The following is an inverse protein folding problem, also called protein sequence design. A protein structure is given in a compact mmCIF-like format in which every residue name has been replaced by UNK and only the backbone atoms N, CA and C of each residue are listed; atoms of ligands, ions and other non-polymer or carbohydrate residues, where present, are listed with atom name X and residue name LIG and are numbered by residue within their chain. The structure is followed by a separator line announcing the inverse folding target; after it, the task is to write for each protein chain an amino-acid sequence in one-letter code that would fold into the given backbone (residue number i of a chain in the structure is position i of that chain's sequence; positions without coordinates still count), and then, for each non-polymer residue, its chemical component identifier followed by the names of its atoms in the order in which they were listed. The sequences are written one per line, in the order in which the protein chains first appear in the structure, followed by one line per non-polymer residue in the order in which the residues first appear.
data_IF_862695807048
#
_entry.id   IF_862695807048
#
_cell.length_a   1.000
_cell.length_b   1.000
_cell.length_c   1.000
_cell.angle_alpha   90.00
_cell.angle_beta   90.00
_cell.angle_gamma   90.00
#
_symmetry.space_group_name_H-M   'P 1'
#
loop_
_entity.id
_entity.type
_entity.pdbx_description
1 polymer ?
#
# COMPACT_ATOMS: atom_id res chain seq x y z
N UNK A 1 2.22 14.29 -11.31
CA UNK A 1 0.83 14.26 -11.13
C UNK A 1 0.31 13.07 -12.46
N UNK A 2 1.43 12.42 -12.68
CA UNK A 2 1.06 11.32 -14.06
C UNK A 2 0.66 9.79 -13.14
N UNK A 3 1.09 10.00 -12.28
CA UNK A 3 0.48 8.23 -11.19
C UNK A 3 -0.99 8.63 -11.39
N UNK A 4 -1.43 9.65 -10.43
CA UNK A 4 -2.66 10.02 -9.89
C UNK A 4 -3.51 10.17 -11.52
N UNK A 5 -3.32 10.46 -12.58
CA UNK A 5 -3.92 10.68 -13.61
C UNK A 5 -4.01 9.17 -14.50
N UNK A 6 -3.01 8.17 -14.52
CA UNK A 6 -3.19 6.87 -14.66
C UNK A 6 -3.78 6.02 -13.91
N UNK A 7 -3.37 5.80 -12.45
CA UNK A 7 -4.92 5.30 -11.59
C UNK A 7 -6.25 5.76 -11.74
N UNK A 8 -6.24 7.40 -12.30
CA UNK A 8 -7.95 7.41 -12.56
C UNK A 8 -8.07 6.72 -14.03
N UNK A 9 -7.36 6.61 -15.07
CA UNK A 9 -7.61 6.11 -16.52
C UNK A 9 -7.93 5.36 -15.93
N UNK A 10 -7.17 4.22 -14.99
CA UNK A 10 -7.60 2.53 -14.44
C UNK A 10 -8.80 2.36 -13.70
N UNK A 11 -9.56 3.15 -13.43
CA UNK A 11 -10.76 3.25 -12.57
C UNK A 11 -10.71 3.36 -11.10
N UNK A 12 -9.01 3.46 -10.69
CA UNK A 12 -8.51 3.26 -9.15
C UNK A 12 -8.61 5.08 -8.46
N UNK A 13 -9.17 5.27 -7.47
CA UNK A 13 -8.73 6.65 -7.03
C UNK A 13 -8.12 6.07 -5.89
N UNK A 14 -6.87 7.30 -5.96
CA UNK A 14 -6.08 6.88 -5.22
C UNK A 14 -6.06 8.12 -3.97
N UNK A 15 -6.03 6.87 -2.93
CA UNK A 15 -6.11 7.59 -1.61
C UNK A 15 -5.12 7.79 -0.55
N UNK A 16 -4.33 9.03 -1.45
CA UNK A 16 -3.11 9.67 -0.55
C UNK A 16 -3.32 11.15 -1.12
N UNK A 17 -3.64 11.79 0.36
CA UNK A 17 -4.01 13.39 0.59
C UNK A 17 -2.60 14.01 -0.54
N UNK A 18 -3.48 15.33 -0.77
CA UNK A 18 -2.74 16.31 -1.31
C UNK A 18 -1.69 17.29 -0.53
N UNK A 19 -0.35 17.29 -0.46
CA UNK A 19 0.34 18.20 0.17
C UNK A 19 -0.18 19.30 0.59
N UNK A 20 -0.36 20.56 1.00
CA UNK A 20 -1.48 21.61 1.23
C UNK A 20 -0.63 22.37 0.25
N UNK A 21 -0.86 23.19 -0.21
CA UNK A 21 0.21 24.53 -1.00
C UNK A 21 -0.40 25.44 -1.39
N UNK A 22 -1.72 24.74 -2.24
CA UNK A 22 -2.69 25.80 -2.96
C UNK A 22 -4.52 25.46 -1.86
N UNK A 23 -5.31 26.26 -2.06
CA UNK A 23 -6.58 26.29 -1.55
C UNK A 23 -7.37 24.90 -2.34
N UNK A 24 -6.60 24.81 -3.59
CA UNK A 24 -7.62 23.55 -4.33
C UNK A 24 -7.08 22.19 -3.57
N UNK A 25 -5.63 22.26 -2.96
CA UNK A 25 -5.72 21.20 -2.43
C UNK A 25 -6.44 20.94 -1.03
N UNK A 26 -6.47 21.38 -0.42
CA UNK A 26 -8.41 21.30 0.41
C UNK A 26 -9.29 21.33 0.20
N UNK A 27 -9.80 21.24 -1.58
CA UNK A 27 -10.78 20.83 -2.07
C UNK A 27 -10.66 18.97 -2.16
N UNK A 28 -9.70 19.08 -3.03
CA UNK A 28 -9.44 17.38 -3.46
C UNK A 28 -8.91 16.73 -2.16
N UNK A 29 -8.76 16.87 -0.79
CA UNK A 29 -8.48 16.12 0.40
C UNK A 29 -9.59 16.25 0.62
N UNK A 30 -10.87 17.11 1.32
CA UNK A 30 -11.99 17.08 1.72
C UNK A 30 -13.24 15.96 0.83
N UNK A 31 -12.52 16.06 -0.44
CA UNK A 31 -13.45 14.78 -1.59
C UNK A 31 -12.93 13.35 -1.26
N UNK A 32 -11.80 12.70 -0.68
CA UNK A 32 -11.59 11.71 -0.28
C UNK A 32 -12.15 11.07 0.50
N UNK A 33 -12.54 9.98 0.44
CA UNK A 33 -13.39 8.56 1.44
C UNK A 33 -12.59 8.50 2.48
N UNK A 34 -13.15 9.25 3.93
CA UNK A 34 -12.59 8.95 5.04
C UNK A 34 -12.04 8.07 5.62
N UNK A 35 -13.66 6.99 5.89
CA UNK A 35 -13.72 5.46 5.53
C UNK A 35 -12.51 4.79 5.56
N UNK A 36 -12.15 4.79 4.49
CA UNK A 36 -11.08 3.90 3.41
C UNK A 36 -9.82 4.56 3.80
N UNK A 37 -9.62 5.73 3.31
CA UNK A 37 -8.50 6.47 4.19
C UNK A 37 -7.95 6.11 4.93
N UNK A 38 -8.68 5.59 6.26
CA UNK A 38 -8.63 5.22 7.35
C UNK A 38 -8.13 3.72 7.46
N UNK A 39 -8.38 3.43 5.98
CA UNK A 39 -7.87 1.60 6.27
C UNK A 39 -6.79 1.77 6.43
N UNK A 40 -5.66 2.30 6.14
CA UNK A 40 -3.93 2.60 5.82
C UNK A 40 -3.23 1.77 7.34
N UNK A 41 -4.17 1.56 8.65
CA UNK A 41 -3.80 1.22 9.91
C UNK A 41 -3.92 -0.55 9.82
N UNK A 42 -5.29 -0.57 8.67
CA UNK A 42 -5.01 -2.36 8.39
C UNK A 42 -3.83 -2.87 7.81
N UNK A 43 -3.79 -2.51 6.58
CA UNK A 43 -2.70 -2.87 6.04
C UNK A 43 -1.32 -3.00 6.87
N UNK A 44 -0.92 -1.58 7.68
CA UNK A 44 0.40 -1.58 8.42
C UNK A 44 0.06 -2.63 9.23
N UNK A 45 -1.04 -2.79 10.21
CA UNK A 45 -0.56 -4.31 10.69
C UNK A 45 -0.95 -5.56 10.10
N UNK A 46 -0.86 -5.80 8.98
CA UNK A 46 -0.71 -6.49 8.02
C UNK A 46 1.17 -7.28 7.66
N UNK A 47 1.13 -5.93 7.61
CA UNK A 47 2.70 -5.51 7.10
C UNK A 47 3.80 -5.75 8.13
N UNK A 48 3.50 -5.35 9.07
CA UNK A 48 3.81 -6.05 10.72
C UNK A 48 4.04 -7.44 10.65
N UNK A 49 2.97 -7.77 10.97
CA UNK A 49 2.58 -9.57 11.33
C UNK A 49 3.56 -9.73 10.29
N UNK A 50 3.38 -9.95 8.94
CA UNK A 50 4.20 -10.55 8.26
C UNK A 50 5.72 -10.33 8.24
N UNK A 51 6.36 -9.05 8.36
CA UNK A 51 7.47 -8.81 8.66
C UNK A 51 8.03 -9.29 9.77
N UNK A 52 7.15 -9.49 10.84
CA UNK A 52 7.81 -10.67 12.22
C UNK A 52 7.88 -12.22 12.32
N UNK A 53 7.22 -12.63 11.07
CA UNK A 53 6.49 -13.96 11.32
C UNK A 53 7.55 -14.64 10.06
N UNK A 54 7.99 -13.83 8.83
CA UNK A 54 8.90 -14.03 7.71
C UNK A 54 9.67 -13.36 7.44
N UNK A 55 10.05 -12.06 8.07
CA UNK A 55 10.96 -10.93 7.74
C UNK A 55 12.33 -11.80 7.54
N UNK A 56 12.68 -13.17 8.69
CA UNK A 56 14.02 -12.97 8.30
C UNK A 56 14.37 -13.92 7.42
N UNK A 57 13.11 -14.54 6.48
CA UNK A 57 13.29 -15.11 5.13
C UNK A 57 14.14 -14.50 4.16
N UNK A 58 13.60 -13.16 4.12
CA UNK A 58 14.59 -12.49 2.97
C UNK A 58 15.94 -12.20 2.98
N UNK A 59 16.59 -12.97 1.63
CA UNK A 59 18.31 -13.08 2.16
C UNK A 59 18.54 -12.47 0.70
N UNK A 60 17.80 -12.27 -0.30
CA UNK A 60 17.80 -11.11 -1.65
C UNK A 60 18.47 -10.01 -1.40
N UNK A 61 19.82 -9.89 -1.71
CA UNK A 61 20.65 -8.90 -1.91
C UNK A 61 20.37 -7.77 -3.18
N UNK A 62 19.97 -8.77 -3.95
CA UNK A 62 19.33 -7.88 -5.39
C UNK A 62 17.97 -6.94 -5.33
N UNK A 63 18.11 -5.67 -6.27
CA UNK A 63 16.71 -5.24 -5.74
C UNK A 63 15.32 -6.28 -6.22
N UNK A 64 15.26 -7.13 -7.52
CA UNK A 64 14.46 -7.41 -7.99
C UNK A 64 14.27 -8.76 -7.16
N UNK A 65 15.12 -9.47 -6.60
CA UNK A 65 15.28 -10.37 -5.47
C UNK A 65 14.34 -10.43 -4.46
N UNK A 66 14.50 -8.97 -3.42
CA UNK A 66 13.85 -8.56 -2.77
C UNK A 66 12.49 -8.41 -3.13
N UNK A 67 12.14 -8.05 -3.89
CA UNK A 67 10.43 -7.78 -4.32
C UNK A 67 9.85 -9.09 -4.64
N UNK A 68 10.84 -9.96 -4.92
CA UNK A 68 9.62 -11.45 -5.39
C UNK A 68 9.72 -11.75 -3.65
N UNK A 69 10.84 -12.17 -3.11
CA UNK A 69 10.68 -12.33 -1.61
C UNK A 69 9.50 -12.16 -1.22
N UNK A 70 9.34 -10.73 -0.96
CA UNK A 70 8.44 -9.95 -0.41
C UNK A 70 7.08 -9.99 -0.95
N UNK A 71 6.75 -10.26 -2.39
CA UNK A 71 5.70 -10.91 -2.76
C UNK A 71 5.29 -12.27 -2.71
N UNK A 72 6.85 -13.13 -2.68
CA UNK A 72 6.48 -14.33 -1.80
C UNK A 72 5.53 -14.73 -0.38
N UNK A 73 6.45 -13.73 0.31
CA UNK A 73 5.94 -13.88 1.61
C UNK A 73 4.61 -13.68 2.15
N UNK A 74 3.99 -12.21 1.32
CA UNK A 74 2.54 -12.20 1.13
C UNK A 74 1.89 -13.18 0.85
N UNK A 75 1.84 -14.07 -0.30
CA UNK A 75 1.40 -14.98 -0.37
C UNK A 75 1.34 -16.29 0.36
N UNK A 76 2.50 -16.48 1.31
CA UNK A 76 2.14 -17.29 2.39
C UNK A 76 1.66 -17.02 3.74
N UNK A 77 1.49 -15.72 3.58
CA UNK A 77 1.29 -15.20 4.67
C UNK A 77 -0.94 -15.90 4.44
N UNK A 78 -0.90 -15.39 3.48
CA UNK A 78 -2.35 -15.63 2.59
C UNK A 78 -3.11 -16.80 2.12
N UNK A 79 -1.81 -17.70 2.22
CA UNK A 79 -2.52 -19.16 2.29
C UNK A 79 -2.90 -19.85 3.72
N UNK A 80 -1.39 -19.46 4.60
CA UNK A 80 -1.59 -19.75 6.18
C UNK A 80 -3.39 -19.20 7.19
N UNK A 81 -3.61 -17.81 6.07
CA UNK A 81 -4.72 -17.26 6.49
C UNK A 81 -5.70 -18.31 6.05
N UNK A 82 -5.68 -18.72 5.37
CA UNK A 82 -6.97 -19.62 4.04
C UNK A 82 -7.45 -21.02 4.62
N UNK A 83 -6.19 -21.32 5.03
CA UNK A 83 -6.47 -22.79 6.07
C UNK A 83 -6.87 -22.46 7.42
#
# INVERSE_FOLDING_TARGET
MALRKELRDEGVRPLIKHRIFRPVDHAHNARVDGPRYRQRSMSESVFSTIKRTLGDAVRARTWYGQFREIVLMCTVHNMKRAL
#
